data_IF_925790500099
#
_entry.id   IF_925790500099
#
_cell.length_a   1.000
_cell.length_b   1.000
_cell.length_c   1.000
_cell.angle_alpha   90.00
_cell.angle_beta   90.00
_cell.angle_gamma   90.00
#
_symmetry.space_group_name_H-M   'P 1'
#
loop_
_entity.id
_entity.type
_entity.pdbx_description
1 polymer ?
#
# COMPACT_ATOMS: atom_id res chain seq x y z
N UNK A 1 11.40 5.74 -4.54
CA UNK A 1 10.60 6.05 -3.56
C UNK A 1 9.02 5.97 -3.39
N UNK A 2 8.61 5.81 -2.32
CA UNK A 2 7.14 6.18 -2.05
C UNK A 2 7.08 6.78 -1.22
N UNK A 3 5.94 7.44 -1.60
CA UNK A 3 5.60 8.51 -0.57
C UNK A 3 3.95 7.76 0.86
N UNK A 4 4.53 7.71 1.89
CA UNK A 4 3.51 7.31 3.11
C UNK A 4 2.86 8.32 3.90
N UNK A 5 1.73 8.48 4.00
CA UNK A 5 0.73 9.53 4.65
C UNK A 5 -0.45 8.93 4.75
N UNK A 6 -1.10 9.84 6.16
CA UNK A 6 -2.79 9.72 6.29
C UNK A 6 -3.14 11.10 5.33
N UNK A 7 -4.49 10.52 4.71
CA UNK A 7 -4.95 11.45 4.07
C UNK A 7 -5.84 12.09 4.76
N UNK A 8 -6.26 11.94 6.17
CA UNK A 8 -6.64 12.68 7.01
C UNK A 8 -5.95 13.71 7.63
N UNK A 9 -4.79 13.30 7.51
CA UNK A 9 -3.56 14.17 8.29
C UNK A 9 -3.28 14.98 7.41
N UNK A 10 -3.37 14.57 5.92
CA UNK A 10 -3.03 15.38 4.54
C UNK A 10 -3.90 16.58 4.20
N UNK A 11 -5.20 16.46 4.35
CA UNK A 11 -6.25 17.09 3.83
C UNK A 11 -6.65 18.26 4.84
N UNK A 12 -7.25 17.79 5.87
CA UNK A 12 -8.36 18.29 7.12
C UNK A 12 -6.81 18.43 8.04
N UNK A 13 -5.54 18.36 7.89
CA UNK A 13 -4.74 18.62 9.50
C UNK A 13 -5.48 17.71 10.63
N UNK A 14 -6.27 16.98 10.29
CA UNK A 14 -6.45 16.19 11.57
C UNK A 14 -5.88 15.14 12.20
N UNK A 15 -6.17 13.92 13.12
CA UNK A 15 -5.03 13.12 13.51
C UNK A 15 -5.47 12.11 12.49
N UNK A 16 -4.24 11.26 12.16
CA UNK A 16 -4.31 10.08 11.61
C UNK A 16 -5.71 9.17 12.43
N UNK A 17 -5.99 8.25 11.80
CA UNK A 17 -6.82 7.45 11.69
C UNK A 17 -6.33 5.78 11.52
N UNK A 18 -5.09 6.12 11.17
CA UNK A 18 -4.27 4.78 10.92
C UNK A 18 -2.78 5.29 11.02
N UNK A 19 -2.17 4.01 11.21
CA UNK A 19 -0.86 4.04 11.98
C UNK A 19 0.05 3.25 10.26
N UNK A 20 1.27 3.77 10.43
CA UNK A 20 2.52 3.35 9.46
C UNK A 20 3.10 2.61 9.95
N UNK A 21 3.39 0.85 9.43
CA UNK A 21 4.21 0.30 10.57
C UNK A 21 5.49 -0.10 9.60
N UNK A 22 6.60 0.06 9.79
CA UNK A 22 7.92 0.07 9.06
C UNK A 22 8.24 -1.87 9.30
N UNK A 23 7.83 -2.73 8.16
CA UNK A 23 8.41 -3.91 8.21
C UNK A 23 10.06 -4.56 8.08
N UNK A 24 10.64 -3.94 7.39
CA UNK A 24 11.91 -4.07 7.09
C UNK A 24 12.73 -2.95 7.48
N UNK A 25 14.44 -3.11 7.85
CA UNK A 25 15.20 -1.97 7.85
C UNK A 25 14.81 -0.80 6.71
N UNK A 26 14.36 0.74 6.72
CA UNK A 26 14.45 1.67 6.01
C UNK A 26 14.49 2.54 6.36
N UNK A 27 14.76 3.27 5.42
CA UNK A 27 15.41 5.11 5.46
C UNK A 27 14.22 5.35 5.19
N UNK A 28 13.49 6.78 6.03
CA UNK A 28 12.81 8.08 5.55
C UNK A 28 12.87 9.02 6.00
N UNK A 29 12.31 9.85 5.14
CA UNK A 29 12.69 11.34 4.78
C UNK A 29 11.20 11.85 5.50
N UNK A 30 11.12 12.62 6.32
CA UNK A 30 10.18 13.46 6.79
C UNK A 30 9.79 14.58 5.97
N UNK A 31 8.28 15.52 6.00
CA UNK A 31 8.08 16.75 5.77
C UNK A 31 7.33 16.84 6.62
N UNK A 32 6.96 17.91 7.42
CA UNK A 32 5.96 18.63 8.23
C UNK A 32 4.91 19.08 6.74
N UNK A 33 3.41 18.84 7.04
CA UNK A 33 2.12 19.65 6.43
C UNK A 33 2.69 20.94 6.10
N UNK A 34 2.83 21.92 7.07
CA UNK A 34 3.51 23.07 7.31
C UNK A 34 4.41 23.42 6.43
N UNK A 35 5.48 22.89 6.24
CA UNK A 35 6.91 23.04 5.50
C UNK A 35 6.25 22.53 3.94
N UNK A 36 5.34 21.23 3.65
CA UNK A 36 4.96 21.10 2.13
C UNK A 36 4.32 22.37 1.89
N UNK A 37 3.65 22.80 2.41
CA UNK A 37 2.72 23.91 1.80
C UNK A 37 3.45 25.06 1.50
N UNK A 38 4.03 25.22 2.47
CA UNK A 38 5.31 26.23 2.07
C UNK A 38 6.19 26.27 0.67
N UNK A 39 6.70 24.87 0.55
CA UNK A 39 7.45 24.54 -0.74
C UNK A 39 6.41 24.66 -2.06
N UNK A 40 5.14 23.94 -1.97
CA UNK A 40 4.26 24.47 -3.12
C UNK A 40 3.74 25.38 -3.04
N UNK A 41 3.78 26.81 -2.24
CA UNK A 41 3.67 28.09 -2.61
C UNK A 41 4.78 28.51 -2.94
N UNK A 42 6.13 28.20 -3.11
CA UNK A 42 7.31 28.65 -3.30
C UNK A 42 7.45 28.15 -5.29
N UNK A 43 6.96 27.10 -5.56
CA UNK A 43 7.18 27.46 -6.81
C UNK A 43 6.15 26.31 -7.57
N UNK A 44 6.06 26.48 -8.33
CA UNK A 44 4.67 25.87 -9.43
C UNK A 44 5.33 24.58 -10.22
N UNK A 45 6.52 24.59 -10.05
CA UNK A 45 6.88 23.07 -10.95
C UNK A 45 6.95 21.99 -9.37
N UNK A 46 6.85 22.51 -7.63
CA UNK A 46 6.97 21.83 -6.78
C UNK A 46 5.61 21.67 -6.64
N UNK A 47 4.56 22.26 -6.96
CA UNK A 47 3.10 21.79 -6.84
C UNK A 47 2.57 20.87 -7.46
N UNK A 48 2.72 21.43 -8.72
CA UNK A 48 2.72 19.98 -10.06
C UNK A 48 3.20 19.31 -10.19
N UNK A 49 4.68 18.79 -9.12
CA UNK A 49 5.14 17.35 -8.33
C UNK A 49 3.82 17.08 -7.81
N UNK A 50 3.78 17.88 -6.79
CA UNK A 50 2.49 17.33 -5.61
C UNK A 50 1.80 16.70 -6.44
N UNK A 51 0.80 17.82 -7.29
CA UNK A 51 -0.27 16.68 -7.78
C UNK A 51 0.18 15.58 -8.48
N UNK A 52 1.35 15.35 -9.17
CA UNK A 52 1.86 14.29 -9.85
C UNK A 52 1.45 12.74 -8.96
N UNK A 53 2.28 13.04 -7.54
CA UNK A 53 2.11 12.55 -6.70
C UNK A 53 0.65 12.27 -5.61
N UNK A 54 -0.22 12.75 -5.88
CA UNK A 54 -1.92 12.48 -5.44
C UNK A 54 -2.30 11.55 -6.64
N UNK A 55 -1.89 11.77 -7.85
CA UNK A 55 -2.41 10.94 -9.15
C UNK A 55 -2.05 9.35 -8.85
N UNK A 56 -0.64 9.49 -8.57
CA UNK A 56 -0.09 8.04 -8.67
C UNK A 56 -0.84 7.65 -7.27
N UNK A 57 -0.75 7.82 -6.04
CA UNK A 57 -1.85 7.57 -5.05
C UNK A 57 -2.96 6.85 -5.32
N UNK A 58 -3.89 8.11 -6.05
CA UNK A 58 -5.02 7.52 -6.35
C UNK A 58 -5.27 6.41 -7.22
N UNK A 59 -4.49 6.38 -8.26
CA UNK A 59 -4.67 5.39 -9.38
C UNK A 59 -4.06 4.08 -8.59
N UNK A 60 -2.96 4.48 -7.43
CA UNK A 60 -2.83 2.97 -6.59
C UNK A 60 -4.01 2.39 -5.78
N UNK A 61 -4.67 3.49 -5.39
CA UNK A 61 -5.91 3.18 -4.48
C UNK A 61 -7.40 2.61 -5.26
N UNK A 62 -7.23 2.99 -6.73
CA UNK A 62 -8.29 2.43 -7.63
C UNK A 62 -7.75 0.99 -8.58
N UNK A 63 -6.51 0.65 -8.32
CA UNK A 63 -6.01 -0.21 -9.01
C UNK A 63 -6.46 -1.21 -7.80
N UNK A 64 -5.90 -1.60 -6.17
CA UNK A 64 -6.06 -1.73 -5.26
C UNK A 64 -7.76 -2.21 -4.78
N UNK A 65 -8.92 -1.37 -4.83
CA UNK A 65 -10.21 -1.71 -5.48
C UNK A 65 -10.36 -2.64 -6.15
N UNK A 66 -10.05 -2.49 -7.36
CA UNK A 66 -10.09 -3.46 -8.97
C UNK A 66 -10.02 -4.77 -8.44
N UNK A 67 -8.32 -4.73 -8.16
CA UNK A 67 -7.74 -5.88 -7.89
C UNK A 67 -8.22 -6.95 -6.22
N UNK A 68 -9.14 -5.45 -5.35
CA UNK A 68 -9.99 -6.76 -3.68
C UNK A 68 -11.06 -6.60 -4.48
N UNK A 69 -11.94 -6.31 -5.51
CA UNK A 69 -13.16 -6.62 -5.90
C UNK A 69 -12.92 -8.21 -6.80
N UNK A 70 -11.79 -8.46 -6.81
CA UNK A 70 -11.88 -10.27 -7.39
C UNK A 70 -12.11 -11.02 -6.72
N UNK A 71 -13.46 -11.90 -6.99
CA UNK A 71 -14.49 -12.93 -5.99
C UNK A 71 -13.88 -13.63 -6.08
N UNK A 72 -12.77 -14.41 -6.13
CA UNK A 72 -11.83 -15.47 -5.86
C UNK A 72 -10.41 -15.40 -4.63
N UNK A 73 -9.85 -15.53 -3.84
CA UNK A 73 -9.04 -14.97 -2.69
C UNK A 73 -7.42 -15.30 -3.32
N UNK A 74 -7.96 -16.54 -4.51
CA UNK A 74 -6.75 -17.54 -4.62
C UNK A 74 -5.94 -16.30 -5.98
N UNK A 75 -6.79 -15.90 -6.66
CA UNK A 75 -6.30 -15.29 -7.70
C UNK A 75 -6.31 -13.32 -7.21
N UNK A 76 -6.64 -12.81 -6.48
CA UNK A 76 -6.13 -11.77 -5.58
C UNK A 76 -4.31 -12.25 -4.58
N UNK A 77 -4.16 -13.37 -4.10
CA UNK A 77 -2.60 -14.05 -3.63
C UNK A 77 -1.97 -14.35 -4.88
N UNK A 78 -2.57 -14.96 -5.70
CA UNK A 78 -1.51 -15.10 -7.07
C UNK A 78 -0.66 -13.64 -7.58
N UNK A 79 -2.09 -12.47 -8.08
CA UNK A 79 -1.33 -11.26 -8.36
C UNK A 79 -0.33 -10.39 -7.23
N UNK A 80 -0.85 -10.61 -6.14
CA UNK A 80 -0.32 -10.23 -5.05
C UNK A 80 1.46 -10.50 -5.33
N UNK A 81 1.65 -11.76 -5.64
CA UNK A 81 2.69 -12.59 -5.49
C UNK A 81 3.89 -12.36 -6.82
N UNK A 82 2.79 -11.83 -7.87
CA UNK A 82 3.55 -11.78 -9.32
C UNK A 82 3.98 -10.51 -9.44
N UNK A 83 3.44 -9.29 -8.63
CA UNK A 83 3.38 -7.75 -8.74
C UNK A 83 4.69 -7.49 -7.46
N UNK A 84 4.33 -7.94 -6.67
CA UNK A 84 5.45 -7.75 -5.26
C UNK A 84 5.70 -9.09 -4.30
N UNK A 85 6.84 -9.93 -4.87
CA UNK A 85 7.02 -11.10 -4.87
C UNK A 85 8.24 -10.92 -3.18
N UNK A 86 8.77 -10.03 -2.67
CA UNK A 86 9.40 -9.48 -1.83
C UNK A 86 8.40 -9.36 -0.13
N UNK A 87 6.80 -9.19 -0.64
CA UNK A 87 6.28 -9.27 0.38
C UNK A 87 6.26 -10.52 1.28
N UNK A 88 6.70 -11.37 0.51
CA UNK A 88 6.58 -12.78 1.35
C UNK A 88 7.73 -12.97 2.35
N UNK A 89 8.77 -12.61 2.02
CA UNK A 89 10.17 -12.04 2.50
C UNK A 89 9.95 -11.56 4.11
N UNK A 90 9.46 -10.31 3.82
CA UNK A 90 9.75 -9.23 4.90
C UNK A 90 7.90 -8.78 5.80
N UNK A 91 7.07 -9.07 5.14
CA UNK A 91 5.47 -9.02 5.80
C UNK A 91 5.07 -10.41 6.32
N UNK A 92 4.66 -10.55 7.48
CA UNK A 92 4.23 -11.17 8.38
C UNK A 92 2.92 -12.00 7.47
N UNK A 93 2.62 -12.99 7.52
CA UNK A 93 1.33 -13.97 6.54
C UNK A 93 -0.20 -13.58 7.41
N UNK A 94 0.03 -12.92 8.49
CA UNK A 94 -1.23 -12.36 9.26
C UNK A 94 -1.74 -11.30 8.36
N UNK A 95 -0.33 -10.39 8.39
CA UNK A 95 -0.89 -9.11 7.12
C UNK A 95 -1.37 -9.10 6.05
N UNK A 96 -0.39 -10.36 5.38
CA UNK A 96 -0.53 -10.13 3.99
C UNK A 96 -2.31 -11.16 4.13
N UNK A 97 -2.75 -11.75 4.65
CA UNK A 97 -4.17 -12.38 5.19
C UNK A 97 -5.05 -11.20 5.28
N UNK A 98 -4.87 -10.35 5.87
CA UNK A 98 -5.44 -9.25 6.44
C UNK A 98 -5.58 -8.18 4.99
N UNK A 99 -4.49 -7.93 3.96
CA UNK A 99 -4.50 -7.35 2.96
C UNK A 99 -5.54 -7.46 1.95
N UNK A 100 -5.61 -9.05 1.60
CA UNK A 100 -6.08 -10.03 1.27
C UNK A 100 -7.78 -10.11 1.64
N UNK A 101 -7.91 -9.20 2.48
CA UNK A 101 -9.44 -9.23 3.27
C UNK A 101 -9.87 -10.79 3.32
N UNK A 102 -8.67 -12.00 4.06
CA UNK A 102 -9.14 -13.04 3.86
C UNK A 102 -8.44 -13.83 5.40
N UNK A 103 -9.30 -14.64 6.33
CA UNK A 103 -8.71 -15.21 7.34
C UNK A 103 -6.73 -16.10 6.95
N UNK A 104 -6.03 -15.45 8.08
CA UNK A 104 -4.59 -16.35 8.19
C UNK A 104 -4.75 -18.16 7.87
N UNK A 105 -5.90 -18.66 8.07
CA UNK A 105 -6.37 -20.09 7.74
C UNK A 105 -6.75 -20.26 6.46
N UNK A 106 -7.64 -19.58 5.53
CA UNK A 106 -7.91 -19.57 4.47
C UNK A 106 -6.56 -18.95 3.47
N UNK A 107 -5.67 -18.28 3.85
CA UNK A 107 -4.14 -17.70 3.08
C UNK A 107 -3.65 -19.09 3.10
N UNK A 108 -3.64 -20.10 4.32
CA UNK A 108 -2.55 -21.55 4.20
C UNK A 108 -3.07 -22.25 3.46
N UNK A 109 -4.53 -22.65 3.24
CA UNK A 109 -5.22 -23.24 2.88
C UNK A 109 -4.63 -23.21 0.85
N UNK A 110 -5.36 -21.50 0.70
CA UNK A 110 -4.99 -21.12 -0.79
C UNK A 110 -3.08 -21.39 -1.01
N UNK A 111 -2.48 -21.40 -0.34
CA UNK A 111 -0.98 -21.66 -0.23
C UNK A 111 -0.48 -23.35 -0.29
N UNK A 112 -1.07 -24.15 0.34
CA UNK A 112 -0.85 -25.42 0.05
C UNK A 112 -1.77 -26.06 -1.09
N UNK A 113 -3.03 -25.63 -1.52
CA UNK A 113 -3.54 -25.77 -3.15
C UNK A 113 -2.37 -25.57 -3.99
N UNK A 114 -2.01 -24.15 -3.93
CA UNK A 114 -1.37 -23.75 -5.07
C UNK A 114 0.41 -25.01 -5.09
N UNK A 115 0.93 -25.20 -3.95
CA UNK A 115 1.77 -26.02 -4.08
C UNK A 115 2.19 -27.69 -4.31
N UNK A 116 0.64 -28.17 -4.09
CA UNK A 116 0.39 -29.03 -4.40
C UNK A 116 -0.49 -29.30 -5.78
N UNK A 117 -0.55 -28.20 -6.67
CA UNK A 117 -1.17 -28.10 -7.97
C UNK A 117 0.11 -28.50 -9.07
N UNK A 118 0.33 -29.50 -9.77
CA UNK A 118 1.78 -29.91 -10.66
C UNK A 118 1.49 -28.42 -11.59
N UNK A 119 2.81 -28.11 -11.83
CA UNK A 119 3.01 -27.09 -13.11
C UNK A 119 2.50 -28.13 -14.93
#
# INVERSE_FOLDING_TARGET
GEAAFSVWGYVDNAYSLINIEVMCDSVAYCISRTALNQLFASSIGLANLGLRLMDHQFLQQENWLISSGSPRAKERYLNLIKETPELLQYVPLKHIASYLWITPQSLSRIRAKIASSPQ
#
